data_IF_752420417819
#
_entry.id   IF_752420417819
#
_cell.length_a   1.000
_cell.length_b   1.000
_cell.length_c   1.000
_cell.angle_alpha   90.00
_cell.angle_beta   90.00
_cell.angle_gamma   90.00
#
_symmetry.space_group_name_H-M   'P 1'
#
loop_
_entity.id
_entity.type
_entity.pdbx_description
1 polymer ?
#
# COMPACT_ATOMS: atom_id res chain seq x y z
N UNK A 1 -57.26 -33.91 13.75
CA UNK A 1 -56.80 -33.57 15.17
C UNK A 1 -55.59 -33.89 14.50
N UNK A 2 -54.61 -32.71 13.41
CA UNK A 2 -53.79 -31.61 14.29
C UNK A 2 -53.11 -31.51 15.04
N UNK A 3 -51.98 -31.84 15.57
CA UNK A 3 -50.96 -30.99 15.89
C UNK A 3 -49.31 -31.28 14.91
N UNK A 4 -48.37 -30.27 14.95
CA UNK A 4 -47.17 -30.17 14.01
C UNK A 4 -46.46 -30.36 14.25
N UNK A 5 -45.21 -30.55 12.83
CA UNK A 5 -43.37 -30.39 12.68
C UNK A 5 -42.96 -29.78 13.00
N UNK A 6 -41.96 -29.38 14.05
CA UNK A 6 -41.08 -28.14 14.49
C UNK A 6 -39.56 -28.85 13.86
N UNK A 7 -39.32 -28.00 12.99
CA UNK A 7 -37.76 -27.93 12.64
C UNK A 7 -36.98 -26.57 13.47
N UNK A 8 -35.80 -26.90 13.68
CA UNK A 8 -34.83 -26.08 14.03
C UNK A 8 -34.27 -25.45 13.07
N UNK A 9 -34.69 -24.11 12.68
CA UNK A 9 -33.56 -23.14 11.89
C UNK A 9 -32.64 -22.59 12.39
N UNK A 10 -31.66 -22.65 12.00
CA UNK A 10 -29.47 -21.84 12.25
C UNK A 10 -30.15 -20.47 11.26
N UNK A 11 -29.86 -19.65 12.77
CA UNK A 11 -30.13 -18.22 12.27
C UNK A 11 -28.71 -17.57 11.71
N UNK A 12 -28.47 -17.52 10.08
CA UNK A 12 -27.69 -16.88 9.86
C UNK A 12 -27.59 -15.53 10.08
N UNK A 13 -26.63 -15.31 10.60
CA UNK A 13 -26.48 -13.86 10.83
C UNK A 13 -25.36 -13.49 10.69
N UNK A 14 -25.68 -12.75 8.95
CA UNK A 14 -25.03 -12.02 8.23
C UNK A 14 -23.80 -11.16 9.18
N UNK A 15 -22.87 -11.06 8.94
CA UNK A 15 -21.65 -10.32 9.32
C UNK A 15 -21.31 -10.15 7.95
N UNK A 16 -22.06 -8.48 7.82
CA UNK A 16 -21.53 -7.44 7.05
C UNK A 16 -20.29 -6.74 7.45
N UNK A 17 -19.69 -6.88 6.68
CA UNK A 17 -17.85 -5.59 7.05
C UNK A 17 -17.68 -5.20 6.29
N UNK A 18 -17.47 -4.32 5.61
CA UNK A 18 -16.22 -3.10 5.50
C UNK A 18 -16.82 -2.71 3.76
N UNK A 19 -18.04 -2.85 3.29
CA UNK A 19 -18.08 -1.92 1.45
C UNK A 19 -18.10 -0.48 2.13
N UNK A 20 -18.41 0.22 3.58
CA UNK A 20 -18.71 1.43 3.42
C UNK A 20 -17.44 2.10 3.36
N UNK A 21 -16.23 1.72 3.06
CA UNK A 21 -14.81 3.01 3.52
C UNK A 21 -14.42 2.95 2.10
N UNK A 22 -14.24 1.91 0.86
CA UNK A 22 -13.99 2.33 -0.47
C UNK A 22 -15.18 3.02 -0.41
N UNK A 23 -16.49 3.12 -0.34
CA UNK A 23 -17.55 4.27 -0.63
C UNK A 23 -17.11 5.70 -0.12
N UNK A 24 -16.18 5.86 1.01
CA UNK A 24 -16.62 7.09 1.38
C UNK A 24 -15.19 7.31 0.67
N UNK A 25 -14.37 6.90 0.13
CA UNK A 25 -12.99 7.19 -0.66
C UNK A 25 -13.31 7.60 -1.91
N UNK A 26 -14.56 6.53 -2.42
CA UNK A 26 -14.97 7.34 -3.64
C UNK A 26 -15.92 8.18 -3.72
N UNK A 27 -16.86 8.85 -2.30
CA UNK A 27 -17.48 9.89 -2.28
C UNK A 27 -16.29 11.51 -2.38
N UNK A 28 -14.94 11.22 -1.67
CA UNK A 28 -14.09 11.68 -1.77
C UNK A 28 -14.04 12.28 -2.83
N UNK A 29 -12.78 11.52 -3.66
CA UNK A 29 -12.68 11.59 -4.75
C UNK A 29 -13.46 12.31 -5.84
N UNK A 30 -14.61 11.75 -5.96
CA UNK A 30 -15.96 12.34 -6.78
C UNK A 30 -16.33 13.59 -6.85
N UNK A 31 -15.47 14.75 -5.47
CA UNK A 31 -15.70 15.84 -5.22
C UNK A 31 -15.05 16.77 -6.22
N UNK A 32 -15.88 17.10 -7.25
CA UNK A 32 -15.28 18.18 -8.27
C UNK A 32 -15.08 18.97 -7.64
N UNK A 33 -13.62 19.91 -8.13
CA UNK A 33 -13.19 21.40 -7.06
C UNK A 33 -14.53 22.37 -7.68
N UNK A 34 -15.58 22.70 -6.65
CA UNK A 34 -16.50 24.18 -6.34
C UNK A 34 -15.36 24.83 -6.97
N UNK A 35 -15.74 25.73 -8.49
CA UNK A 35 -15.50 26.43 -9.05
C UNK A 35 -15.54 27.84 -7.99
N UNK A 36 -14.54 28.03 -7.39
CA UNK A 36 -14.57 29.71 -6.90
C UNK A 36 -14.91 30.26 -7.15
N UNK A 37 -16.05 31.70 -7.36
CA UNK A 37 -16.39 32.59 -7.82
C UNK A 37 -15.19 33.66 -7.68
N UNK A 38 -14.84 34.40 -9.16
CA UNK A 38 -13.79 35.41 -9.64
C UNK A 38 -14.20 36.63 -8.73
N UNK A 39 -14.10 37.47 -7.95
CA UNK A 39 -14.03 38.61 -7.69
C UNK A 39 -13.60 39.65 -7.77
N UNK A 40 -12.90 40.84 -8.13
CA UNK A 40 -12.29 41.43 -8.77
C UNK A 40 -10.79 42.30 -8.17
N UNK A 41 -10.31 42.60 -9.33
CA UNK A 41 -9.03 43.37 -8.95
C UNK A 41 -8.96 44.61 -8.06
N UNK A 42 -8.10 45.05 -7.17
CA UNK A 42 -7.29 46.32 -6.79
C UNK A 42 -6.29 46.23 -6.11
N UNK A 43 -5.63 46.73 -6.78
CA UNK A 43 -3.89 47.15 -6.52
C UNK A 43 -3.68 48.67 -6.67
N UNK A 44 -2.00 49.41 -6.46
CA UNK A 44 -1.52 48.89 -5.12
C UNK A 44 -1.14 50.24 -4.90
N UNK A 45 -0.41 49.95 -3.52
CA UNK A 45 0.77 51.80 -3.39
C UNK A 45 0.99 50.89 -1.29
N UNK A 46 2.12 50.96 -0.47
CA UNK A 46 3.19 51.71 -1.00
C UNK A 46 4.18 51.54 0.12
N UNK A 47 5.21 51.18 0.16
CA UNK A 47 6.65 51.20 1.58
C UNK A 47 6.19 52.14 2.73
N UNK A 48 6.49 51.09 3.80
CA UNK A 48 7.45 52.08 4.48
C UNK A 48 7.82 50.76 6.00
N UNK A 49 9.11 51.09 5.89
CA UNK A 49 10.00 49.89 6.77
C UNK A 49 9.45 50.56 9.05
N UNK A 50 10.31 49.21 9.72
CA UNK A 50 10.33 49.47 10.66
C UNK A 50 10.95 48.59 11.63
N UNK A 51 12.26 48.28 11.95
CA UNK A 51 12.99 47.40 13.03
C UNK A 51 12.12 47.44 14.40
N UNK A 52 12.04 46.61 14.66
CA UNK A 52 13.32 45.94 16.08
C UNK A 52 13.08 45.24 16.93
N UNK A 53 13.75 43.67 16.66
CA UNK A 53 14.50 43.26 18.00
C UNK A 53 13.72 42.69 19.38
N UNK A 54 13.45 42.03 19.96
CA UNK A 54 13.46 41.13 20.98
C UNK A 54 13.38 39.94 21.16
N UNK A 55 14.13 38.97 21.56
CA UNK A 55 14.24 37.72 22.14
C UNK A 55 14.34 37.43 23.23
N UNK A 56 13.73 36.82 24.52
CA UNK A 56 14.40 35.65 25.46
C UNK A 56 14.28 34.39 25.35
N UNK A 57 14.86 33.75 26.67
CA UNK A 57 16.10 32.38 25.78
C UNK A 57 14.76 31.08 26.32
N UNK A 58 15.12 30.38 25.71
CA UNK A 58 15.01 28.65 25.90
C UNK A 58 15.43 28.24 27.63
N UNK A 59 14.33 27.63 28.09
CA UNK A 59 14.73 27.23 29.85
C UNK A 59 15.90 25.69 29.37
N UNK A 60 16.55 25.90 30.34
CA UNK A 60 17.71 24.83 30.01
C UNK A 60 16.79 23.64 31.35
N UNK A 61 16.24 22.38 30.73
CA UNK A 61 16.49 21.30 31.25
C UNK A 61 16.95 19.67 31.57
N UNK A 62 17.31 19.63 32.50
CA UNK A 62 18.32 18.73 32.98
C UNK A 62 18.71 17.37 31.94
N UNK A 63 20.04 17.08 31.82
CA UNK A 63 20.30 15.53 31.47
C UNK A 63 19.57 14.73 31.90
N UNK A 64 18.87 13.98 31.43
CA UNK A 64 18.95 12.47 31.72
C UNK A 64 19.59 11.53 31.13
N UNK A 65 20.25 10.93 30.92
CA UNK A 65 21.46 9.75 30.48
C UNK A 65 20.37 8.81 30.47
N UNK A 66 19.76 7.92 29.26
CA UNK A 66 19.45 6.36 28.89
C UNK A 66 20.45 5.54 29.19
N UNK A 67 20.45 4.67 30.29
CA UNK A 67 21.54 3.47 30.23
C UNK A 67 21.80 3.02 28.60
N UNK A 68 22.85 2.85 28.94
CA UNK A 68 23.70 2.42 27.48
C UNK A 68 23.68 0.74 27.59
N UNK A 69 22.90 0.21 26.42
CA UNK A 69 22.78 -1.09 26.18
C UNK A 69 24.04 -1.36 25.11
N UNK A 70 24.45 -2.45 25.23
CA UNK A 70 25.91 -2.86 25.00
C UNK A 70 25.60 -3.19 23.03
N UNK A 71 26.47 -2.51 22.96
CA UNK A 71 26.49 -2.55 20.83
C UNK A 71 26.11 -4.15 20.42
N UNK A 72 24.95 -4.36 19.22
CA UNK A 72 25.62 -6.21 18.91
C UNK A 72 26.54 -6.23 18.28
N UNK A 73 26.82 -7.47 18.39
CA UNK A 73 28.50 -7.60 17.97
C UNK A 73 28.64 -7.20 16.40
N UNK A 74 29.24 -6.27 15.66
CA UNK A 74 29.79 -5.79 14.84
C UNK A 74 30.13 -7.50 14.08
N UNK A 75 29.62 -7.88 13.38
CA UNK A 75 29.54 -9.29 12.54
C UNK A 75 28.51 -9.98 11.91
N UNK A 76 27.76 -9.16 10.74
CA UNK A 76 27.12 -9.90 9.92
C UNK A 76 27.18 -8.71 8.62
N UNK A 77 27.45 -9.34 7.51
CA UNK A 77 27.21 -9.09 6.24
C UNK A 77 25.37 -8.32 6.14
N UNK A 78 24.57 -7.20 6.15
CA UNK A 78 23.58 -7.63 6.77
C UNK A 78 23.46 -7.53 5.48
N UNK A 79 22.49 -8.43 5.09
CA UNK A 79 22.21 -8.63 3.28
C UNK A 79 21.13 -7.71 3.31
N UNK A 80 21.42 -6.43 2.38
CA UNK A 80 20.58 -5.63 2.11
C UNK A 80 18.67 -5.48 2.16
N UNK A 81 18.38 -7.53 2.20
CA UNK A 81 17.07 -7.78 2.61
C UNK A 81 16.60 -7.27 3.65
N UNK A 82 17.81 -7.31 5.08
CA UNK A 82 17.25 -6.69 6.07
C UNK A 82 16.73 -5.54 6.47
N UNK A 83 17.28 -4.64 5.34
CA UNK A 83 17.08 -3.08 5.39
C UNK A 83 15.85 -2.83 5.48
N UNK A 84 14.85 -3.02 5.43
CA UNK A 84 13.22 -2.46 5.31
C UNK A 84 12.54 -3.73 6.35
N UNK A 85 11.06 -3.51 6.35
CA UNK A 85 10.33 -4.30 7.78
C UNK A 85 9.95 -5.25 6.22
N UNK A 86 9.53 -5.10 5.54
CA UNK A 86 9.09 -6.23 4.36
C UNK A 86 9.88 -6.45 3.67
N UNK A 87 9.84 -7.57 2.70
CA UNK A 87 10.42 -8.32 1.73
C UNK A 87 9.27 -7.52 0.51
N UNK A 88 7.89 -7.80 0.40
CA UNK A 88 6.72 -7.69 -0.58
C UNK A 88 5.84 -6.96 0.21
N UNK A 89 5.19 -5.71 -0.52
CA UNK A 89 3.77 -5.53 -0.22
C UNK A 89 2.63 -5.37 -1.25
N UNK A 90 1.91 -6.65 -0.76
CA UNK A 90 0.59 -6.63 -2.35
C UNK A 90 -0.06 -5.69 -2.46
N UNK A 91 -0.54 -5.28 -3.35
CA UNK A 91 -1.84 -3.78 -3.59
C UNK A 91 -2.75 -5.06 -4.44
N UNK A 92 -3.98 -4.74 -3.93
CA UNK A 92 -5.46 -5.68 -4.36
C UNK A 92 -6.12 -4.86 -3.95
N UNK A 93 -7.23 -4.98 -4.59
CA UNK A 93 -9.10 -4.85 -4.46
C UNK A 93 -9.61 -5.55 -3.11
N UNK A 94 -10.24 -4.93 -3.17
CA UNK A 94 -11.01 -5.74 -2.04
C UNK A 94 -11.73 -6.73 -2.34
N UNK A 95 -12.38 -7.22 -3.71
CA UNK A 95 -12.93 -8.09 -4.68
C UNK A 95 -11.89 -8.84 -4.55
N UNK A 96 -10.67 -8.77 -4.47
CA UNK A 96 -9.70 -9.56 -4.82
C UNK A 96 -8.91 -10.33 -3.34
N UNK A 97 -9.22 -9.96 -2.34
CA UNK A 97 -9.06 -10.40 -1.15
C UNK A 97 -8.30 -12.18 -1.06
N UNK A 98 -9.07 -12.59 -1.38
CA UNK A 98 -9.10 -13.94 -1.09
C UNK A 98 -7.24 -14.18 -2.14
N UNK A 99 -7.82 -14.27 -3.51
CA UNK A 99 -6.43 -14.23 -4.57
C UNK A 99 -4.91 -13.73 -4.07
N UNK A 100 -5.28 -12.63 -3.35
CA UNK A 100 -4.12 -12.02 -2.16
C UNK A 100 -3.43 -12.50 -1.87
N UNK A 101 -4.17 -13.17 -0.49
CA UNK A 101 -3.95 -14.66 0.53
C UNK A 101 -3.49 -15.31 -0.56
N UNK A 102 -3.94 -15.54 -1.28
CA UNK A 102 -3.45 -17.03 -1.41
C UNK A 102 -1.69 -16.48 -2.15
N UNK A 103 -1.66 -15.66 -3.23
CA UNK A 103 -0.62 -15.42 -3.34
C UNK A 103 1.00 -15.12 -1.97
N UNK A 104 0.24 -14.41 -1.25
CA UNK A 104 0.80 -13.63 0.44
C UNK A 104 1.15 -15.69 0.96
N UNK A 105 -0.07 -16.46 0.94
CA UNK A 105 0.68 -17.69 1.49
C UNK A 105 1.79 -18.66 0.84
N UNK A 106 1.47 -18.59 -0.19
CA UNK A 106 2.82 -18.86 -1.18
C UNK A 106 4.07 -18.15 -1.39
N UNK A 107 3.95 -17.18 -0.99
CA UNK A 107 5.38 -16.31 -1.20
C UNK A 107 5.75 -16.62 0.45
N UNK A 108 4.85 -16.30 1.43
CA UNK A 108 5.59 -16.58 2.84
C UNK A 108 5.94 -17.74 2.93
N UNK A 109 4.88 -19.33 2.45
CA UNK A 109 5.81 -20.31 2.67
C UNK A 109 6.61 -20.99 1.61
N UNK A 110 7.65 -20.20 1.58
CA UNK A 110 8.98 -20.72 0.39
C UNK A 110 10.06 -20.48 1.40
N UNK A 111 10.76 -21.48 1.20
CA UNK A 111 11.93 -21.50 1.95
C UNK A 111 13.03 -20.08 2.47
N UNK A 112 12.14 -19.36 1.64
CA UNK A 112 13.74 -17.70 1.86
C UNK A 112 12.85 -16.97 2.81
N UNK A 113 11.42 -17.90 3.35
CA UNK A 113 10.53 -16.72 4.43
C UNK A 113 10.60 -15.51 4.49
N UNK A 114 9.88 -15.06 3.23
CA UNK A 114 9.33 -13.99 3.19
C UNK A 114 8.40 -12.77 4.19
N UNK A 115 8.61 -11.65 4.33
CA UNK A 115 7.72 -11.03 4.98
C UNK A 115 6.47 -10.53 3.65
N UNK A 116 5.87 -10.61 4.09
CA UNK A 116 4.42 -9.79 3.25
C UNK A 116 3.75 -8.95 3.59
N UNK A 117 3.03 -8.14 3.21
CA UNK A 117 2.12 -6.76 3.43
C UNK A 117 1.24 -7.04 3.02
N UNK A 118 -0.08 -7.19 3.68
CA UNK A 118 -1.18 -6.82 3.35
C UNK A 118 -2.40 -5.95 3.73
N UNK A 119 -2.23 -4.91 3.20
CA UNK A 119 -3.15 -3.36 3.51
C UNK A 119 -4.38 -4.01 4.25
N UNK A 120 -5.03 -5.06 3.84
CA UNK A 120 -6.46 -5.29 5.04
C UNK A 120 -6.11 -6.41 6.09
N UNK A 121 -4.93 -6.59 6.61
CA UNK A 121 -3.94 -7.75 7.38
C UNK A 121 -3.49 -6.80 7.94
N UNK A 122 -2.54 -6.24 7.95
CA UNK A 122 -1.46 -5.63 8.64
C UNK A 122 -1.40 -4.15 8.76
N UNK A 123 -2.41 -3.35 8.13
CA UNK A 123 -2.63 -1.96 8.23
C UNK A 123 -3.15 -1.83 9.83
N UNK A 124 -2.75 -1.07 10.53
CA UNK A 124 -2.83 -0.37 12.03
C UNK A 124 -3.88 0.06 12.13
N UNK A 125 -5.01 -0.48 12.66
CA UNK A 125 -6.64 -0.17 12.80
C UNK A 125 -6.70 1.39 13.30
N UNK A 126 -7.56 2.36 12.75
CA UNK A 126 -7.43 3.87 13.16
C UNK A 126 -6.10 4.70 12.56
N UNK A 127 -5.54 4.02 11.93
CA UNK A 127 -4.00 4.34 10.84
C UNK A 127 -5.19 5.45 9.78
N UNK A 128 -4.55 6.26 9.15
CA UNK A 128 -4.77 6.99 7.92
C UNK A 128 -4.41 6.08 6.59
N UNK A 129 -5.23 5.71 6.38
CA UNK A 129 -5.52 4.52 4.76
C UNK A 129 -3.68 5.21 4.15
N UNK A 130 -3.59 6.23 3.50
CA UNK A 130 -2.52 7.00 2.41
C UNK A 130 -1.31 6.64 3.48
N UNK A 131 -1.07 7.21 4.14
CA UNK A 131 -0.04 7.25 5.72
C UNK A 131 0.50 5.60 5.50
N UNK A 132 -0.18 4.80 6.01
CA UNK A 132 -0.39 2.92 5.99
C UNK A 132 0.09 2.53 4.37
N UNK A 133 -0.38 3.09 3.80
CA UNK A 133 -0.09 2.44 1.80
C UNK A 133 1.33 2.89 1.92
N UNK A 134 1.61 4.32 1.54
CA UNK A 134 3.29 5.06 1.77
C UNK A 134 4.32 4.53 2.66
N UNK A 135 3.75 4.10 3.80
CA UNK A 135 4.97 3.65 4.73
C UNK A 135 5.24 2.23 3.79
N UNK A 136 3.87 1.51 3.55
CA UNK A 136 4.14 -0.05 3.34
C UNK A 136 4.72 -0.21 1.85
N UNK A 137 4.55 0.85 1.16
CA UNK A 137 5.63 0.69 0.13
C UNK A 137 6.49 1.36 0.04
N UNK A 138 7.33 2.32 0.78
CA UNK A 138 8.88 2.74 1.06
C UNK A 138 9.36 1.62 1.93
N UNK A 139 8.88 0.86 2.71
CA UNK A 139 8.62 -0.15 3.69
C UNK A 139 8.91 -1.22 3.11
N UNK A 140 8.85 -1.86 1.82
CA UNK A 140 9.00 -2.75 1.32
C UNK A 140 10.02 -2.97 0.28
N UNK A 141 10.70 -4.04 -0.35
CA UNK A 141 11.56 -4.06 -0.78
C UNK A 141 11.02 -4.38 -2.89
N UNK A 142 9.82 -5.01 -2.02
CA UNK A 142 9.26 -5.54 -4.08
C UNK A 142 7.82 -5.26 -2.91
N UNK A 143 7.22 -4.64 -4.63
CA UNK A 143 5.36 -4.05 -4.96
C UNK A 143 4.56 -4.58 -5.56
N UNK A 144 3.88 -5.78 -5.38
CA UNK A 144 2.71 -6.76 -6.18
C UNK A 144 1.63 -6.06 -6.69
N UNK A 145 1.38 -5.80 -7.81
CA UNK A 145 0.34 -5.33 -7.91
C UNK A 145 -0.99 -6.24 -8.41
N UNK A 146 -1.81 -6.88 -7.71
CA UNK A 146 -2.89 -7.71 -8.70
C UNK A 146 -3.54 -6.89 -9.44
N UNK A 147 -3.67 -6.91 -10.67
CA UNK A 147 -4.61 -5.85 -11.62
C UNK A 147 -5.64 -7.15 -11.64
N UNK A 148 -6.92 -6.82 -11.68
CA UNK A 148 -8.03 -7.57 -11.57
C UNK A 148 -8.93 -6.44 -12.72
N UNK A 149 -10.25 -6.91 -13.08
CA UNK A 149 -11.31 -6.02 -13.24
C UNK A 149 -11.71 -5.27 -12.33
N UNK A 150 -11.68 -5.71 -10.95
CA UNK A 150 -12.08 -5.24 -9.64
C UNK A 150 -11.28 -3.92 -9.63
N UNK A 151 -9.63 -4.47 -9.47
CA UNK A 151 -8.97 -3.15 -9.17
C UNK A 151 -9.04 -1.74 -10.44
N UNK A 152 -8.86 -2.08 -11.88
CA UNK A 152 -9.42 -1.04 -12.85
C UNK A 152 -10.29 -0.17 -12.13
N UNK A 153 -11.84 -0.96 -11.60
CA UNK A 153 -13.16 -0.06 -11.26
C UNK A 153 -12.52 0.57 -9.88
N UNK A 154 -11.86 0.30 -9.36
CA UNK A 154 -11.67 1.13 -8.45
C UNK A 154 -10.61 2.21 -7.87
N UNK A 155 -10.96 3.88 -7.93
CA UNK A 155 -10.16 4.68 -7.81
C UNK A 155 -9.34 4.64 -6.75
N UNK A 156 -9.40 3.58 -5.73
CA UNK A 156 -8.05 4.12 -4.51
C UNK A 156 -6.69 2.54 -5.21
N UNK A 157 -7.16 1.22 -6.09
CA UNK A 157 -6.53 0.52 -6.44
C UNK A 157 -5.70 1.25 -7.25
N UNK A 158 -6.55 2.25 -8.07
CA UNK A 158 -5.45 3.06 -9.22
C UNK A 158 -4.36 4.27 -8.29
N UNK A 159 -4.66 4.68 -7.32
CA UNK A 159 -3.83 5.47 -6.68
C UNK A 159 -2.93 4.85 -5.80
N UNK A 160 -3.09 3.67 -5.43
CA UNK A 160 -1.93 2.85 -4.92
C UNK A 160 -1.34 2.25 -5.96
N UNK A 161 -1.35 1.72 -7.40
CA UNK A 161 -0.74 1.70 -8.49
C UNK A 161 0.58 3.06 -8.81
N UNK A 162 -0.22 3.59 -8.96
CA UNK A 162 0.16 5.23 -9.52
C UNK A 162 1.22 5.61 -8.34
N UNK A 163 1.52 5.31 -7.17
CA UNK A 163 2.11 5.84 -6.43
C UNK A 163 3.23 4.41 -6.14
N UNK A 164 2.94 3.19 -6.09
CA UNK A 164 3.88 2.19 -6.56
C UNK A 164 4.87 2.57 -7.64
N UNK A 165 4.13 2.91 -8.48
CA UNK A 165 4.87 3.59 -9.80
C UNK A 165 5.89 4.75 -9.87
N UNK A 166 5.69 5.46 -9.11
CA UNK A 166 6.06 6.99 -8.83
C UNK A 166 7.32 6.86 -7.69
N UNK A 167 7.03 5.79 -6.87
CA UNK A 167 8.52 6.09 -5.81
C UNK A 167 9.55 4.80 -6.09
N UNK A 168 9.01 3.79 -7.35
CA UNK A 168 9.97 2.75 -8.06
C UNK A 168 10.33 3.52 -9.39
N UNK A 169 10.52 4.31 -10.06
CA UNK A 169 11.07 4.70 -11.52
C UNK A 169 11.82 3.88 -12.39
N UNK A 170 12.89 3.98 -11.71
CA UNK A 170 13.84 3.35 -12.06
C UNK A 170 14.80 2.27 -11.77
N UNK A 171 14.57 1.17 -11.26
CA UNK A 171 14.79 0.35 -10.62
C UNK A 171 15.32 0.19 -8.88
N UNK A 172 15.24 0.97 -8.43
CA UNK A 172 14.98 1.05 -6.70
C UNK A 172 13.35 0.85 -6.91
N UNK A 173 13.67 -0.26 -6.24
CA UNK A 173 12.13 -1.15 -5.66
C UNK A 173 11.93 -1.98 -6.74
N UNK A 174 11.19 -3.17 -6.31
CA UNK A 174 10.81 -4.10 -7.45
C UNK A 174 9.28 -4.00 -7.81
N UNK A 175 8.76 -3.31 -8.56
CA UNK A 175 7.21 -3.42 -8.95
C UNK A 175 7.10 -4.37 -10.18
N UNK A 176 6.17 -5.46 -9.47
CA UNK A 176 5.85 -6.35 -10.75
C UNK A 176 4.37 -6.39 -10.42
N UNK A 177 3.67 -5.64 -11.56
CA UNK A 177 2.43 -6.01 -11.76
C UNK A 177 1.98 -7.44 -12.46
N UNK A 178 1.08 -8.13 -11.61
CA UNK A 178 0.40 -9.67 -11.81
C UNK A 178 -0.88 -9.58 -12.58
N UNK A 179 -1.29 -9.36 -13.64
CA UNK A 179 -2.35 -8.90 -14.69
C UNK A 179 -2.98 -10.56 -14.60
N UNK A 180 -4.29 -10.05 -14.06
CA UNK A 180 -4.93 -11.48 -14.07
C UNK A 180 -6.95 -11.48 -14.59
N UNK A 181 -7.29 -12.16 -15.20
CA UNK A 181 -8.75 -11.99 -15.65
C UNK A 181 -8.43 -10.71 -16.35
N UNK A 182 -7.78 -10.49 -17.24
CA UNK A 182 -7.66 -9.03 -18.08
C UNK A 182 -8.04 -9.77 -19.84
N UNK A 183 -8.49 -8.41 -20.39
CA UNK A 183 -7.92 -8.68 -21.90
C UNK A 183 -7.03 -7.60 -22.17
N UNK A 184 -6.00 -7.90 -23.01
CA UNK A 184 -5.06 -6.92 -23.41
C UNK A 184 -5.20 -5.56 -23.74
N UNK A 185 -6.64 -5.25 -24.40
CA UNK A 185 -7.08 -3.88 -24.26
C UNK A 185 -7.40 -2.77 -22.93
N UNK A 186 -7.47 -3.65 -22.10
CA UNK A 186 -8.33 -3.21 -20.56
C UNK A 186 -6.68 -3.12 -19.88
N UNK A 187 -5.50 -3.52 -20.21
CA UNK A 187 -3.83 -3.07 -19.69
C UNK A 187 -3.92 -1.60 -19.65
N UNK A 188 -3.46 -1.16 -17.92
CA UNK A 188 -3.29 0.17 -18.07
C UNK A 188 -1.61 0.24 -18.70
N UNK A 189 -2.54 2.11 -19.46
CA UNK A 189 -1.50 2.47 -20.65
C UNK A 189 0.03 2.66 -19.35
N UNK A 190 0.15 3.15 -18.22
CA UNK A 190 1.22 3.10 -17.26
C UNK A 190 1.83 2.69 -16.85
N UNK A 191 1.56 0.86 -17.78
CA UNK A 191 2.67 -0.55 -17.66
C UNK A 191 3.14 -0.95 -18.66
N UNK A 192 3.55 0.09 -19.88
CA UNK A 192 3.50 -0.32 -20.93
C UNK A 192 5.29 -0.02 -21.19
N UNK A 193 5.86 0.14 -20.17
CA UNK A 193 7.05 0.69 -20.02
C UNK A 193 8.18 -0.31 -19.32
N UNK A 194 7.40 -1.50 -18.56
CA UNK A 194 7.89 -2.16 -17.27
C UNK A 194 7.66 -3.42 -17.72
N UNK A 195 7.75 -4.33 -17.41
CA UNK A 195 7.81 -6.23 -17.36
C UNK A 195 6.41 -5.76 -16.19
N UNK A 196 5.55 -6.93 -16.92
CA UNK A 196 4.51 -7.59 -16.38
C UNK A 196 4.55 -9.24 -16.38
N UNK A 197 3.62 -9.96 -15.12
CA UNK A 197 3.29 -11.09 -15.14
C UNK A 197 2.11 -11.29 -15.57
N UNK A 198 1.83 -12.33 -16.46
CA UNK A 198 0.70 -12.81 -17.20
C UNK A 198 -0.19 -13.77 -16.20
N UNK A 199 -1.25 -13.41 -15.80
CA UNK A 199 -1.83 -14.53 -14.40
C UNK A 199 -2.54 -15.34 -15.69
N UNK A 200 -3.06 -15.46 -17.17
CA UNK A 200 -2.96 -16.45 -17.90
C UNK A 200 -1.85 -17.76 -17.59
N UNK A 201 -0.94 -17.42 -17.03
CA UNK A 201 0.29 -18.33 -16.89
C UNK A 201 0.11 -19.73 -15.94
N UNK A 202 1.17 -20.61 -15.64
CA UNK A 202 1.18 -21.49 -15.12
C UNK A 202 0.70 -20.81 -13.17
N UNK A 203 0.05 -21.81 -12.85
CA UNK A 203 -0.03 -21.45 -11.34
C UNK A 203 -0.64 -19.77 -11.23
N UNK A 204 -1.04 -19.50 -12.04
CA UNK A 204 -1.59 -17.88 -12.19
C UNK A 204 -0.73 -16.93 -12.11
N UNK A 205 0.39 -17.12 -12.57
CA UNK A 205 1.41 -16.29 -12.52
C UNK A 205 2.26 -16.16 -11.13
N UNK A 206 1.95 -17.09 -10.06
CA UNK A 206 2.60 -16.79 -8.66
C UNK A 206 3.64 -17.35 -8.99
N UNK A 207 4.24 -18.38 -8.95
CA UNK A 207 5.71 -18.77 -9.39
C UNK A 207 6.25 -17.60 -10.14
N UNK A 208 5.92 -17.34 -10.99
CA UNK A 208 6.87 -16.40 -11.50
C UNK A 208 6.46 -14.54 -10.81
N UNK A 209 5.65 -14.59 -10.29
CA UNK A 209 5.89 -13.38 -9.61
C UNK A 209 7.03 -13.61 -8.02
N UNK A 210 7.24 -14.95 -7.79
CA UNK A 210 8.30 -15.02 -6.84
C UNK A 210 9.33 -15.33 -7.06
N UNK A 211 9.68 -16.09 -8.54
CA UNK A 211 11.10 -15.52 -9.31
C UNK A 211 11.40 -14.40 -9.16
N UNK A 212 10.54 -13.56 -9.52
CA UNK A 212 10.99 -12.00 -9.65
C UNK A 212 11.61 -11.31 -8.42
N UNK A 213 10.69 -11.89 -7.31
CA UNK A 213 11.00 -11.48 -5.72
C UNK A 213 12.26 -11.42 -5.83
N UNK A 214 12.68 -13.01 -5.54
CA UNK A 214 13.78 -13.69 -4.95
C UNK A 214 14.70 -12.88 -6.09
N UNK A 215 14.50 -13.22 -7.42
CA UNK A 215 15.80 -12.79 -8.09
C UNK A 215 16.30 -11.49 -7.64
N UNK A 216 14.82 -10.52 -7.18
CA UNK A 216 15.57 -8.73 -7.17
C UNK A 216 15.99 -8.89 -5.41
N UNK A 217 15.75 -9.96 -4.51
CA UNK A 217 16.18 -9.85 -3.21
C UNK A 217 18.02 -10.41 -3.33
N UNK A 218 18.14 -11.21 -4.14
CA UNK A 218 19.72 -11.48 -4.28
C UNK A 218 19.95 -10.14 -4.93
N UNK A 219 19.38 -9.63 -5.53
CA UNK A 219 20.54 -8.49 -5.82
C UNK A 219 21.26 -7.29 -4.62
N UNK A 220 20.25 -7.25 -3.66
CA UNK A 220 20.51 -6.79 -2.34
C UNK A 220 21.45 -7.59 -1.30
N UNK A 221 22.01 -8.32 -1.67
CA UNK A 221 22.95 -9.23 -0.96
C UNK A 221 24.13 -9.56 -0.79
#
# INVERSE_FOLDING_TARGET
MTSPTSLPTPNSRSRKPMGRMADWFRQALLKKPKKLPVSPESTPSEVSQRTSRDSPPPVSLSSVKPPTSPPPPVGASSSGRWSKDYDVCVCHSEEDLAAAQELVSYLEGSAASLRCFLQLRDATPGGAIVSELCQALSGSHCRVLLITPGFLQDPWCKYQMLQALTQAPAAEGCTIPLLSGLTRASYPPELRFMYYVDGRGPDGGFRQVKEAVMRYLQTLS
#
